data_IF_986467497904
#
_entry.id   IF_986467497904
#
_cell.length_a   1.000
_cell.length_b   1.000
_cell.length_c   1.000
_cell.angle_alpha   90.00
_cell.angle_beta   90.00
_cell.angle_gamma   90.00
#
_symmetry.space_group_name_H-M   'P 1'
#
loop_
_entity.id
_entity.type
_entity.pdbx_description
1 polymer ?
#
# COMPACT_ATOMS: atom_id res chain seq x y z
N UNK A 1 77.05 -33.78 36.80
CA UNK A 1 77.20 -32.43 36.02
C UNK A 1 77.14 -32.87 34.77
N UNK A 2 78.27 -33.41 33.96
CA UNK A 2 78.69 -33.89 32.40
C UNK A 2 77.95 -34.95 31.81
N UNK A 3 77.89 -35.99 33.21
CA UNK A 3 77.18 -37.42 33.07
C UNK A 3 75.53 -36.73 32.63
N UNK A 4 74.99 -36.20 33.07
CA UNK A 4 73.50 -35.49 33.17
C UNK A 4 73.20 -34.93 32.14
N UNK A 5 74.07 -33.56 31.95
CA UNK A 5 74.11 -32.82 30.26
C UNK A 5 74.30 -33.82 29.12
N UNK A 6 74.82 -34.49 28.84
CA UNK A 6 75.19 -35.83 28.08
C UNK A 6 73.96 -36.53 27.59
N UNK A 7 73.50 -37.01 28.76
CA UNK A 7 72.07 -38.38 29.11
C UNK A 7 70.59 -36.86 28.18
N UNK A 8 71.07 -35.66 28.93
CA UNK A 8 69.76 -34.91 28.79
C UNK A 8 69.43 -34.50 27.18
N UNK A 9 71.07 -34.04 26.97
CA UNK A 9 70.91 -33.80 25.28
C UNK A 9 70.52 -34.79 24.07
N UNK A 10 69.26 -34.61 23.87
CA UNK A 10 68.45 -35.09 22.29
C UNK A 10 69.51 -34.71 20.96
N UNK A 11 70.18 -34.02 20.68
CA UNK A 11 71.10 -33.82 19.73
C UNK A 11 72.28 -34.75 19.57
N UNK A 12 72.58 -35.43 20.22
CA UNK A 12 73.73 -36.51 20.39
C UNK A 12 73.35 -37.67 20.15
N UNK A 13 74.17 -38.82 19.06
CA UNK A 13 73.41 -39.58 18.56
C UNK A 13 73.57 -40.82 20.14
N UNK A 14 72.70 -41.82 19.68
CA UNK A 14 72.75 -42.87 21.25
C UNK A 14 74.43 -43.46 21.43
N UNK A 15 75.13 -44.08 20.01
CA UNK A 15 76.26 -44.03 19.93
C UNK A 15 77.47 -43.28 20.63
N UNK A 16 77.78 -42.27 20.37
CA UNK A 16 78.17 -40.88 20.22
C UNK A 16 78.09 -40.62 21.97
N UNK A 17 77.11 -41.00 22.68
CA UNK A 17 77.02 -40.84 24.18
C UNK A 17 77.87 -42.16 24.70
N UNK A 18 77.43 -43.43 24.33
CA UNK A 18 77.62 -44.50 25.46
C UNK A 18 78.91 -44.01 24.95
N UNK A 19 79.86 -43.73 24.05
CA UNK A 19 81.33 -43.64 23.87
C UNK A 19 81.73 -42.92 24.52
N UNK A 20 81.09 -41.58 24.93
CA UNK A 20 81.68 -39.97 25.74
C UNK A 20 81.71 -40.63 27.37
N UNK A 21 80.22 -41.08 27.66
CA UNK A 21 80.08 -41.76 29.42
C UNK A 21 81.22 -43.23 29.44
N UNK A 22 81.41 -43.72 28.47
CA UNK A 22 82.27 -44.85 28.95
C UNK A 22 84.14 -44.23 28.99
N UNK A 23 84.19 -42.81 28.44
CA UNK A 23 85.74 -42.21 28.62
C UNK A 23 85.38 -41.61 29.98
N UNK A 24 84.38 -41.02 30.13
CA UNK A 24 84.23 -39.92 31.77
C UNK A 24 84.30 -41.31 32.55
N UNK A 25 83.99 -42.55 32.32
CA UNK A 25 83.66 -43.67 33.45
C UNK A 25 85.18 -44.04 33.77
N UNK A 26 85.53 -43.92 32.14
CA UNK A 26 87.17 -44.44 32.52
C UNK A 26 88.04 -43.85 33.39
N UNK A 27 87.93 -42.22 32.96
CA UNK A 27 88.48 -41.01 33.89
C UNK A 27 88.43 -41.32 35.22
N UNK A 28 87.20 -41.16 35.58
CA UNK A 28 86.80 -41.53 36.91
C UNK A 28 86.81 -42.74 38.02
N UNK A 29 87.47 -43.64 37.48
CA UNK A 29 88.16 -44.48 37.84
C UNK A 29 89.47 -44.59 38.27
N UNK A 30 90.02 -44.17 36.91
CA UNK A 30 91.97 -43.43 37.10
C UNK A 30 91.86 -42.70 38.57
N UNK A 31 91.09 -41.33 38.27
CA UNK A 31 90.98 -40.47 39.72
C UNK A 31 90.55 -40.95 40.82
N UNK A 32 89.53 -41.74 41.12
CA UNK A 32 89.19 -42.92 42.12
C UNK A 32 90.93 -43.45 42.50
N UNK A 33 90.94 -44.22 41.56
CA UNK A 33 92.62 -45.07 41.92
C UNK A 33 93.79 -43.98 42.28
N UNK A 34 94.08 -42.92 41.28
CA UNK A 34 94.95 -41.45 41.95
C UNK A 34 94.39 -41.20 43.37
N UNK A 35 93.60 -41.03 43.68
CA UNK A 35 92.91 -40.70 44.97
C UNK A 35 92.98 -41.52 46.30
N UNK A 36 93.15 -43.26 45.74
CA UNK A 36 93.69 -43.97 46.95
C UNK A 36 95.64 -43.95 46.55
N UNK A 37 95.99 -44.00 45.60
CA UNK A 37 97.29 -44.17 45.75
C UNK A 37 97.64 -42.24 46.46
N UNK A 38 97.23 -41.05 46.53
CA UNK A 38 97.79 -40.51 46.96
C UNK A 38 97.03 -40.52 49.03
N UNK A 39 96.41 -41.13 48.83
CA UNK A 39 95.85 -41.81 50.51
C UNK A 39 96.62 -42.78 50.92
N UNK A 40 97.40 -43.48 50.16
CA UNK A 40 98.33 -44.39 50.45
C UNK A 40 99.64 -43.65 50.72
N UNK A 41 100.13 -42.70 50.12
CA UNK A 41 101.43 -42.03 50.62
C UNK A 41 101.10 -41.21 51.34
N UNK A 42 99.76 -40.47 51.49
CA UNK A 42 99.88 -39.78 53.15
C UNK A 42 99.85 -40.78 54.27
N UNK A 43 99.52 -42.05 54.52
CA UNK A 43 99.40 -43.00 55.71
C UNK A 43 101.19 -43.66 55.52
N UNK A 44 102.13 -43.38 54.51
CA UNK A 44 102.92 -43.97 54.41
C UNK A 44 103.97 -42.96 53.78
N UNK A 45 104.10 -42.09 54.38
CA UNK A 45 104.72 -40.98 53.67
C UNK A 45 106.51 -41.12 53.19
N UNK A 46 107.04 -42.55 53.12
CA UNK A 46 108.32 -43.09 52.82
C UNK A 46 108.65 -43.53 51.21
N UNK A 47 106.92 -44.00 50.86
CA UNK A 47 107.28 -44.81 49.52
C UNK A 47 106.23 -43.78 49.06
N UNK A 48 107.44 -44.02 47.39
CA UNK A 48 107.10 -42.91 46.24
C UNK A 48 105.82 -43.40 45.44
N UNK A 49 105.10 -42.49 45.17
CA UNK A 49 103.86 -42.87 44.15
C UNK A 49 103.40 -42.12 43.16
N UNK A 50 103.19 -42.56 42.09
CA UNK A 50 103.55 -42.09 40.67
C UNK A 50 101.91 -41.79 40.38
N UNK A 51 101.00 -40.94 39.54
CA UNK A 51 99.89 -40.83 39.49
C UNK A 51 99.87 -41.47 38.00
N UNK A 52 98.21 -41.94 37.63
CA UNK A 52 98.10 -42.23 36.36
C UNK A 52 97.54 -41.37 35.81
N UNK A 53 98.01 -40.54 34.50
CA UNK A 53 97.00 -39.76 33.68
C UNK A 53 97.04 -40.09 31.94
N UNK A 54 95.85 -40.65 31.81
CA UNK A 54 95.66 -41.12 30.54
C UNK A 54 95.36 -39.36 29.56
N UNK A 55 95.85 -39.09 29.20
CA UNK A 55 96.00 -37.74 28.18
C UNK A 55 94.96 -38.15 27.10
N UNK A 56 94.84 -39.74 26.41
CA UNK A 56 94.66 -39.41 24.79
C UNK A 56 92.62 -39.95 25.27
N UNK A 57 92.02 -40.12 26.48
CA UNK A 57 91.00 -40.04 26.73
C UNK A 57 90.59 -38.58 26.84
N UNK A 58 91.41 -37.95 27.76
CA UNK A 58 90.79 -36.69 27.88
C UNK A 58 91.09 -35.80 26.48
N UNK A 59 91.89 -35.72 25.56
CA UNK A 59 91.90 -35.15 24.25
C UNK A 59 90.87 -36.01 23.73
N UNK A 60 90.67 -37.46 23.54
CA UNK A 60 89.34 -37.68 22.69
C UNK A 60 87.77 -36.63 23.00
N UNK A 61 88.15 -36.86 24.10
CA UNK A 61 86.55 -36.16 25.24
C UNK A 61 86.47 -34.82 24.82
N UNK A 62 87.55 -33.77 24.54
CA UNK A 62 87.28 -32.64 24.39
C UNK A 62 87.01 -32.12 23.07
N UNK A 63 87.50 -33.24 22.16
CA UNK A 63 87.50 -33.24 20.64
C UNK A 63 85.75 -33.92 20.29
N UNK A 64 85.36 -34.86 20.92
CA UNK A 64 83.71 -34.63 21.27
C UNK A 64 82.82 -33.73 21.67
N UNK A 65 83.27 -33.43 22.66
CA UNK A 65 82.13 -32.40 23.25
C UNK A 65 82.25 -31.15 22.48
N UNK A 66 83.52 -30.38 21.48
CA UNK A 66 83.97 -29.71 20.92
C UNK A 66 82.86 -29.80 19.72
N UNK A 67 82.60 -30.90 18.76
CA UNK A 67 81.94 -31.40 17.68
C UNK A 67 80.79 -30.94 18.38
N UNK A 68 80.05 -32.03 19.34
CA UNK A 68 78.60 -31.79 19.91
C UNK A 68 77.98 -30.36 20.03
N UNK A 69 78.93 -29.29 20.22
CA UNK A 69 78.75 -27.82 21.00
C UNK A 69 78.81 -27.35 19.02
N UNK A 70 79.48 -27.63 18.26
CA UNK A 70 79.45 -27.14 16.77
C UNK A 70 78.28 -27.43 16.58
N UNK A 71 77.79 -28.48 16.28
CA UNK A 71 76.48 -29.64 16.03
C UNK A 71 75.31 -28.50 16.69
N UNK A 72 75.08 -28.63 17.74
CA UNK A 72 74.08 -27.70 18.55
C UNK A 72 73.57 -26.13 18.11
N UNK A 73 74.78 -25.75 17.58
CA UNK A 73 75.03 -24.09 17.23
C UNK A 73 74.66 -24.39 16.04
N UNK A 74 75.00 -25.04 15.09
CA UNK A 74 74.02 -25.05 13.85
C UNK A 74 72.70 -25.54 13.43
N UNK A 75 72.47 -26.30 14.59
CA UNK A 75 71.10 -26.48 15.04
C UNK A 75 70.35 -25.08 15.10
N UNK A 76 70.94 -24.44 16.15
CA UNK A 76 70.31 -23.00 16.77
C UNK A 76 70.59 -22.49 16.02
N UNK A 77 71.43 -22.34 14.91
CA UNK A 77 71.17 -21.19 13.90
C UNK A 77 69.98 -21.20 12.50
N UNK A 78 69.57 -22.14 12.46
CA UNK A 78 68.93 -22.64 11.55
C UNK A 78 67.48 -22.76 12.16
N UNK A 79 67.36 -23.08 13.27
CA UNK A 79 66.41 -22.66 14.17
C UNK A 79 65.67 -20.82 14.12
N UNK A 80 66.82 -20.72 14.79
CA UNK A 80 66.58 -19.45 14.83
C UNK A 80 66.16 -18.26 13.13
N UNK A 81 66.43 -18.91 11.93
CA UNK A 81 66.45 -18.46 10.87
C UNK A 81 65.25 -18.96 10.17
N UNK A 82 64.46 -20.42 10.72
CA UNK A 82 63.58 -20.96 10.02
C UNK A 82 62.17 -20.25 9.55
N UNK A 83 62.10 -19.37 10.12
CA UNK A 83 60.61 -18.32 10.12
C UNK A 83 61.19 -17.66 8.43
N UNK A 84 62.08 -17.06 8.96
CA UNK A 84 62.76 -15.67 7.47
C UNK A 84 62.79 -16.68 6.39
N UNK A 85 63.28 -18.34 6.37
CA UNK A 85 63.52 -19.36 5.24
C UNK A 85 62.07 -19.24 4.72
N UNK A 86 60.90 -19.83 5.77
CA UNK A 86 59.70 -20.06 5.39
C UNK A 86 59.37 -18.87 4.27
N UNK A 87 59.20 -17.80 4.50
CA UNK A 87 58.82 -16.64 3.99
C UNK A 87 58.86 -16.38 3.20
N UNK A 88 60.85 -16.29 2.76
CA UNK A 88 61.26 -16.31 1.46
C UNK A 88 60.70 -17.14 0.43
N UNK A 89 60.89 -18.31 0.65
CA UNK A 89 60.35 -19.43 -0.55
C UNK A 89 58.86 -19.54 -0.57
N UNK A 90 57.86 -18.67 0.96
CA UNK A 90 56.58 -18.21 0.39
C UNK A 90 56.43 -17.66 -0.86
N UNK A 91 57.32 -16.45 -0.92
CA UNK A 91 57.72 -15.17 -1.70
C UNK A 91 57.54 -15.52 -2.85
N UNK A 92 59.22 -16.24 -3.05
CA UNK A 92 59.64 -17.30 -4.32
C UNK A 92 58.91 -17.46 -4.84
N UNK A 93 57.54 -18.68 -4.22
CA UNK A 93 56.79 -19.63 -5.00
C UNK A 93 55.69 -18.84 -5.37
N UNK A 94 55.10 -17.48 -4.70
CA UNK A 94 53.98 -16.45 -5.13
C UNK A 94 54.99 -15.95 -6.31
N UNK A 95 55.87 -15.24 -6.51
CA UNK A 95 56.35 -14.88 -7.96
C UNK A 95 56.54 -15.92 -8.75
N UNK A 96 56.98 -16.98 -8.62
CA UNK A 96 56.93 -17.86 -9.15
C UNK A 96 55.75 -18.10 -10.32
N UNK A 97 54.47 -18.34 -9.10
CA UNK A 97 53.29 -18.70 -9.72
C UNK A 97 52.67 -17.53 -10.90
N UNK A 98 53.19 -16.50 -9.97
CA UNK A 98 52.34 -15.01 -10.79
C UNK A 98 53.36 -15.17 -12.17
N UNK A 99 54.16 -15.10 -12.73
CA UNK A 99 55.22 -15.94 -13.34
C UNK A 99 55.02 -16.65 -14.49
N UNK A 100 54.48 -18.02 -14.33
CA UNK A 100 54.08 -18.46 -15.14
C UNK A 100 52.92 -18.40 -15.67
N UNK A 101 51.65 -17.43 -14.97
CA UNK A 101 50.33 -17.11 -15.06
C UNK A 101 49.98 -16.02 -15.86
N UNK A 102 51.54 -15.19 -16.06
CA UNK A 102 51.23 -14.01 -16.60
C UNK A 102 50.59 -13.38 -18.01
N UNK A 103 50.65 -14.60 -18.96
CA UNK A 103 49.76 -14.87 -20.07
C UNK A 103 48.10 -14.57 -19.71
N UNK A 104 47.85 -15.06 -18.48
CA UNK A 104 46.35 -14.92 -18.35
C UNK A 104 45.82 -13.43 -17.15
N UNK A 105 47.14 -12.90 -17.05
CA UNK A 105 47.20 -11.81 -16.04
C UNK A 105 47.23 -10.39 -17.51
N UNK A 106 47.72 -10.88 -18.37
CA UNK A 106 48.33 -9.91 -19.75
C UNK A 106 46.94 -9.56 -20.65
N UNK A 107 45.98 -11.01 -20.65
CA UNK A 107 44.93 -11.33 -21.36
C UNK A 107 43.82 -10.08 -20.29
N UNK A 108 43.74 -10.38 -19.07
CA UNK A 108 42.90 -9.65 -18.11
C UNK A 108 42.68 -8.07 -18.25
N UNK A 109 44.39 -7.99 -18.04
CA UNK A 109 44.69 -6.40 -18.09
C UNK A 109 44.13 -5.78 -19.35
N UNK A 110 44.42 -6.28 -20.56
CA UNK A 110 43.50 -6.02 -21.88
C UNK A 110 42.09 -6.21 -21.59
N UNK A 111 41.43 -6.60 -21.15
CA UNK A 111 39.66 -6.93 -20.90
C UNK A 111 39.83 -5.81 -20.58
N UNK A 112 40.09 -5.52 -19.15
CA UNK A 112 39.72 -4.62 -18.26
C UNK A 112 40.23 -3.12 -19.11
N UNK A 113 40.77 -3.01 -19.64
CA UNK A 113 41.08 -1.51 -20.44
C UNK A 113 40.18 -1.15 -21.61
N UNK A 114 39.83 -2.58 -22.08
CA UNK A 114 38.69 -2.13 -23.02
C UNK A 114 37.46 -2.29 -22.18
N UNK A 115 37.00 -2.58 -21.20
CA UNK A 115 35.96 -2.42 -20.41
C UNK A 115 35.80 -0.68 -20.02
N UNK A 116 36.90 -0.68 -19.63
CA UNK A 116 36.99 0.81 -18.97
C UNK A 116 36.69 1.69 -20.17
N UNK A 117 36.61 1.51 -21.20
CA UNK A 117 36.49 2.44 -22.69
C UNK A 117 35.21 2.37 -22.94
N UNK A 118 34.41 1.06 -22.79
CA UNK A 118 33.01 0.93 -22.90
C UNK A 118 32.15 1.69 -22.08
N UNK A 119 32.39 1.33 -20.49
CA UNK A 119 32.00 2.28 -19.63
C UNK A 119 32.01 3.52 -19.40
N UNK A 120 33.37 4.52 -19.92
CA UNK A 120 33.40 5.62 -19.90
C UNK A 120 32.31 5.99 -21.16
N UNK A 121 32.86 5.27 -22.23
CA UNK A 121 31.87 6.04 -23.28
C UNK A 121 29.95 5.87 -23.12
N UNK A 122 29.66 4.86 -22.35
CA UNK A 122 28.29 4.82 -21.59
C UNK A 122 28.19 5.90 -20.88
N UNK A 123 28.87 5.98 -20.01
CA UNK A 123 28.92 7.25 -19.08
C UNK A 123 29.05 9.06 -19.97
N UNK A 124 29.48 9.04 -20.95
CA UNK A 124 29.21 9.94 -22.15
C UNK A 124 28.12 10.06 -22.71
N UNK A 125 27.57 8.68 -23.19
CA UNK A 125 26.18 8.85 -23.63
C UNK A 125 24.50 9.64 -22.72
N UNK A 126 25.41 8.70 -21.36
CA UNK A 126 23.91 9.24 -20.20
C UNK A 126 23.91 10.83 -20.59
N UNK A 127 25.46 10.90 -20.05
CA UNK A 127 25.51 12.45 -19.89
C UNK A 127 24.94 13.52 -20.57
N UNK A 128 25.05 12.69 -22.29
CA UNK A 128 24.43 13.91 -23.44
C UNK A 128 22.55 13.27 -23.89
N UNK A 129 22.14 11.88 -23.16
CA UNK A 129 20.68 12.33 -23.11
C UNK A 129 20.01 12.96 -21.87
N UNK A 130 21.02 12.64 -20.88
CA UNK A 130 20.38 13.40 -19.35
C UNK A 130 20.51 15.23 -19.95
N UNK A 131 21.74 15.59 -20.53
CA UNK A 131 21.33 17.49 -21.20
C UNK A 131 20.04 17.20 -21.87
N UNK A 132 20.03 16.33 -23.02
CA UNK A 132 18.56 16.39 -23.85
C UNK A 132 17.77 16.43 -23.49
N UNK A 133 17.09 16.03 -22.10
CA UNK A 133 16.14 15.52 -21.23
C UNK A 133 16.29 17.26 -20.87
N UNK A 134 16.93 17.33 -19.82
CA UNK A 134 17.37 19.22 -19.43
C UNK A 134 16.33 19.62 -20.57
N UNK A 135 16.74 19.99 -21.56
CA UNK A 135 16.58 20.67 -22.28
C UNK A 135 15.17 20.99 -23.16
N UNK A 136 14.60 19.65 -23.21
CA UNK A 136 13.29 19.86 -23.46
C UNK A 136 12.29 19.63 -22.52
N UNK A 137 13.23 19.60 -21.00
CA UNK A 137 12.03 20.24 -20.38
C UNK A 137 11.79 21.52 -19.88
N UNK A 138 13.09 22.16 -19.61
CA UNK A 138 13.23 23.76 -19.74
C UNK A 138 12.46 24.06 -20.97
N UNK A 139 12.80 23.28 -22.33
CA UNK A 139 11.26 24.13 -23.52
C UNK A 139 10.14 23.82 -23.54
N UNK A 140 9.56 22.64 -22.89
CA UNK A 140 8.30 22.42 -21.79
C UNK A 140 7.72 23.22 -21.25
N UNK A 141 8.64 23.63 -20.23
CA UNK A 141 8.21 24.89 -19.08
C UNK A 141 8.50 25.90 -19.77
N UNK A 142 8.66 26.58 -20.74
CA UNK A 142 8.54 27.56 -21.59
C UNK A 142 7.38 27.73 -22.62
N UNK A 143 7.17 26.70 -23.18
CA UNK A 143 6.22 26.23 -24.04
C UNK A 143 4.68 26.43 -23.15
N UNK A 144 4.62 25.80 -21.87
CA UNK A 144 3.76 25.82 -20.63
C UNK A 144 3.49 27.49 -20.20
N UNK A 145 4.47 28.05 -19.88
CA UNK A 145 4.88 29.52 -20.17
C UNK A 145 3.55 30.37 -20.62
N UNK A 146 4.34 29.72 -22.02
CA UNK A 146 3.78 31.03 -22.87
C UNK A 146 2.30 30.51 -23.11
N UNK A 147 2.02 28.94 -23.05
CA UNK A 147 0.46 28.68 -23.27
C UNK A 147 0.13 28.30 -21.95
N UNK A 148 -0.17 29.30 -21.05
CA UNK A 148 -0.78 29.85 -19.66
C UNK A 148 -2.15 29.48 -20.43
N UNK A 149 -2.88 28.79 -19.81
CA UNK A 149 -3.91 28.25 -20.66
C UNK A 149 -5.30 29.08 -20.29
N UNK A 150 -5.30 30.28 -20.40
CA UNK A 150 -6.40 31.14 -19.16
C UNK A 150 -7.45 31.26 -20.69
N UNK A 151 -7.21 31.81 -21.64
CA UNK A 151 -7.89 31.60 -22.92
C UNK A 151 -8.96 30.77 -23.16
N UNK A 152 -7.98 29.46 -22.93
CA UNK A 152 -8.47 27.77 -23.23
C UNK A 152 -9.45 27.59 -21.74
N UNK A 153 -8.98 28.00 -20.34
CA UNK A 153 -9.83 27.71 -19.23
C UNK A 153 -10.99 28.44 -19.55
N UNK A 154 -10.99 30.00 -19.58
CA UNK A 154 -12.40 30.79 -19.65
C UNK A 154 -13.32 30.80 -21.48
N UNK A 155 -12.61 29.92 -22.30
CA UNK A 155 -13.79 29.49 -23.04
C UNK A 155 -14.41 28.61 -22.86
N UNK A 156 -14.12 27.47 -22.28
CA UNK A 156 -14.85 25.98 -21.60
C UNK A 156 -15.63 26.30 -20.55
N UNK A 157 -14.56 27.10 -19.74
CA UNK A 157 -16.11 28.05 -18.48
C UNK A 157 -17.28 28.43 -19.25
N UNK A 158 -16.44 29.61 -19.98
CA UNK A 158 -18.06 30.09 -20.80
C UNK A 158 -19.00 29.05 -21.94
N UNK A 159 -18.32 28.13 -22.55
CA UNK A 159 -19.09 27.55 -23.34
C UNK A 159 -19.89 26.27 -21.75
N UNK A 160 -19.29 26.07 -20.94
CA UNK A 160 -20.43 25.18 -20.17
C UNK A 160 -21.68 25.79 -19.24
N UNK A 161 -21.53 27.50 -18.91
CA UNK A 161 -22.34 28.18 -18.59
C UNK A 161 -23.49 28.35 -19.41
N UNK A 162 -23.00 28.16 -20.93
CA UNK A 162 -24.03 28.52 -22.23
C UNK A 162 -24.59 27.49 -22.25
N UNK A 163 -24.01 26.05 -22.19
CA UNK A 163 -24.69 24.94 -22.27
C UNK A 163 -25.69 24.39 -21.19
N UNK A 164 -25.38 24.93 -20.05
CA UNK A 164 -26.48 25.16 -19.09
C UNK A 164 -27.43 25.96 -18.93
N UNK A 165 -27.48 26.99 -20.14
CA UNK A 165 -28.74 27.84 -20.50
C UNK A 165 -28.52 29.45 -19.81
N UNK A 166 -27.14 29.67 -19.07
CA UNK A 166 -26.83 30.75 -18.64
C UNK A 166 -26.04 31.46 -19.56
N UNK A 167 -27.04 32.75 -20.02
CA UNK A 167 -26.13 33.70 -20.88
C UNK A 167 -26.45 35.11 -20.22
N UNK A 168 -26.53 35.29 -18.93
CA UNK A 168 -26.56 36.52 -18.19
C UNK A 168 -25.41 36.95 -17.40
N UNK A 169 -24.39 36.25 -17.54
CA UNK A 169 -23.17 36.72 -17.14
C UNK A 169 -22.10 35.48 -17.99
N UNK A 170 -20.63 35.73 -18.21
CA UNK A 170 -19.77 34.94 -18.66
C UNK A 170 -18.09 35.68 -17.83
N UNK A 171 -17.12 34.65 -18.12
CA UNK A 171 -16.13 35.44 -17.28
C UNK A 171 -15.09 36.05 -18.25
N UNK A 172 -14.63 36.61 -17.95
CA UNK A 172 -13.37 37.34 -18.95
C UNK A 172 -12.36 37.38 -18.41
N UNK A 173 -10.84 38.35 -18.65
CA UNK A 173 -9.42 38.14 -18.03
C UNK A 173 -9.67 39.63 -17.80
N UNK A 174 -8.93 39.60 -16.26
CA UNK A 174 -8.99 40.54 -15.86
C UNK A 174 -7.78 41.81 -16.56
N UNK A 175 -8.05 43.11 -16.62
CA UNK A 175 -7.14 44.01 -17.93
C UNK A 175 -5.87 43.84 -17.46
N UNK A 176 -6.05 44.39 -16.04
CA UNK A 176 -4.38 44.72 -15.30
C UNK A 176 -3.89 43.72 -14.19
N UNK A 177 -4.68 42.21 -13.95
CA UNK A 177 -3.78 41.41 -13.39
C UNK A 177 -3.56 40.29 -13.89
N UNK A 178 -2.58 39.83 -14.06
CA UNK A 178 -1.98 38.43 -15.00
C UNK A 178 -2.49 37.10 -14.12
N UNK A 179 -3.13 36.35 -15.18
CA UNK A 179 -4.02 34.50 -14.25
C UNK A 179 -4.95 35.62 -13.55
N UNK A 180 -5.71 36.34 -14.10
CA UNK A 180 -6.73 36.80 -13.14
C UNK A 180 -8.12 36.54 -13.79
N UNK A 181 -9.38 36.71 -12.97
CA UNK A 181 -10.47 36.54 -13.70
C UNK A 181 -11.59 37.03 -13.46
N UNK A 182 -12.37 38.19 -14.47
CA UNK A 182 -13.31 38.83 -13.68
C UNK A 182 -14.95 38.49 -14.49
N UNK A 183 -15.64 38.57 -13.53
CA UNK A 183 -17.15 38.23 -14.20
C UNK A 183 -17.98 39.43 -14.48
N UNK A 184 -18.25 39.69 -15.80
CA UNK A 184 -18.67 40.55 -16.31
C UNK A 184 -20.25 40.08 -16.73
N UNK A 185 -21.54 40.94 -16.50
CA UNK A 185 -22.34 41.15 -16.92
C UNK A 185 -22.92 40.62 -18.83
N UNK A 186 -24.57 40.67 -19.45
CA UNK A 186 -23.96 41.18 -20.46
C UNK A 186 -24.76 42.52 -21.13
N UNK A 187 -25.33 42.97 -20.29
CA UNK A 187 -25.19 44.52 -20.19
C UNK A 187 -24.36 45.69 -20.10
N UNK A 188 -22.98 44.90 -20.51
CA UNK A 188 -21.69 45.53 -20.37
C UNK A 188 -21.42 46.89 -19.59
N UNK A 189 -22.69 47.21 -18.21
CA UNK A 189 -21.76 48.38 -17.03
C UNK A 189 -20.61 47.30 -16.45
N UNK A 190 -19.66 48.09 -16.21
CA UNK A 190 -18.62 47.86 -15.47
C UNK A 190 -18.86 47.93 -14.23
N UNK A 191 -20.08 47.22 -13.58
CA UNK A 191 -20.71 47.21 -12.25
C UNK A 191 -19.86 47.22 -11.08
N UNK A 192 -19.52 47.95 -10.10
CA UNK A 192 -18.42 48.23 -9.17
C UNK A 192 -18.53 46.54 -8.05
N UNK A 193 -19.68 45.88 -8.56
CA UNK A 193 -20.05 44.85 -7.67
C UNK A 193 -20.96 44.09 -7.84
N UNK A 194 -20.43 43.50 -9.62
CA UNK A 194 -20.93 42.14 -10.04
C UNK A 194 -21.48 40.76 -9.13
N UNK A 195 -20.60 41.09 -8.12
CA UNK A 195 -20.71 40.04 -6.95
C UNK A 195 -22.13 40.15 -5.52
N UNK A 196 -22.17 41.21 -6.12
CA UNK A 196 -23.85 41.30 -5.03
C UNK A 196 -24.70 41.31 -5.88
N UNK A 197 -24.86 41.53 -6.86
CA UNK A 197 -26.22 40.51 -8.20
C UNK A 197 -26.09 39.66 -8.46
N UNK A 198 -25.12 38.53 -8.15
CA UNK A 198 -25.45 37.06 -8.13
C UNK A 198 -26.10 36.40 -7.05
N UNK A 199 -26.58 35.63 -7.50
CA UNK A 199 -27.45 34.40 -6.68
C UNK A 199 -26.61 33.76 -5.80
N UNK A 200 -26.78 32.94 -4.66
CA UNK A 200 -25.99 31.80 -4.09
C UNK A 200 -25.71 30.67 -5.03
N UNK A 201 -26.70 30.58 -5.86
CA UNK A 201 -26.62 29.67 -6.67
C UNK A 201 -25.94 29.85 -7.98
N UNK A 202 -25.61 30.81 -8.46
CA UNK A 202 -24.61 31.36 -9.37
C UNK A 202 -23.39 31.52 -8.96
N UNK A 203 -23.11 31.71 -7.68
CA UNK A 203 -21.89 31.67 -7.53
C UNK A 203 -21.55 30.45 -7.08
N UNK A 204 -22.35 29.71 -6.55
CA UNK A 204 -21.80 28.42 -6.46
C UNK A 204 -21.63 27.81 -7.40
N UNK A 205 -22.59 27.70 -8.75
CA UNK A 205 -22.20 27.20 -10.22
C UNK A 205 -20.92 27.25 -11.05
N UNK A 206 -20.58 28.86 -10.56
CA UNK A 206 -18.93 29.75 -11.56
C UNK A 206 -18.13 28.86 -10.38
N UNK A 207 -17.98 29.14 -9.18
CA UNK A 207 -17.15 28.72 -8.40
C UNK A 207 -16.89 27.29 -8.67
N UNK A 208 -18.01 26.31 -8.81
CA UNK A 208 -18.26 24.69 -9.05
C UNK A 208 -17.00 24.17 -10.66
N UNK A 209 -17.68 25.58 -11.49
CA UNK A 209 -16.97 25.29 -12.72
C UNK A 209 -15.71 25.86 -13.04
N UNK A 210 -15.13 26.88 -12.04
CA UNK A 210 -13.48 27.27 -11.64
C UNK A 210 -12.93 25.62 -11.05
N UNK A 211 -13.49 25.14 -10.00
CA UNK A 211 -13.01 24.21 -9.67
C UNK A 211 -12.54 23.10 -10.34
N UNK A 212 -13.29 22.44 -11.26
CA UNK A 212 -13.21 21.62 -12.15
C UNK A 212 -12.11 21.89 -13.15
N UNK A 213 -12.48 23.44 -13.44
CA UNK A 213 -11.01 23.10 -14.72
C UNK A 213 -9.93 23.60 -13.79
N UNK A 214 -9.87 23.99 -12.76
CA UNK A 214 -8.48 23.90 -11.83
C UNK A 214 -7.79 22.49 -11.25
N UNK A 215 -8.94 21.38 -11.28
CA UNK A 215 -8.78 20.34 -11.34
C UNK A 215 -8.06 19.69 -12.64
N UNK A 216 -8.72 19.95 -14.04
CA UNK A 216 -8.26 19.65 -14.81
C UNK A 216 -6.94 19.76 -15.14
N UNK A 217 -6.50 21.64 -15.31
CA UNK A 217 -5.00 22.25 -15.71
C UNK A 217 -4.66 21.86 -14.53
N UNK A 218 -4.00 21.15 -14.11
CA UNK A 218 -2.33 20.74 -13.30
C UNK A 218 -1.78 22.22 -13.51
N UNK A 219 -2.22 23.26 -11.83
CA UNK A 219 -1.04 24.47 -11.78
C UNK A 219 -0.04 24.05 -10.95
N UNK A 220 0.28 23.00 -11.13
CA UNK A 220 1.54 22.56 -10.52
C UNK A 220 2.63 22.89 -11.34
N UNK A 221 3.09 24.14 -11.66
CA UNK A 221 4.41 24.52 -12.09
C UNK A 221 5.95 23.26 -11.55
N UNK A 222 5.56 23.12 -10.32
CA UNK A 222 6.27 22.27 -9.27
C UNK A 222 6.27 20.93 -9.49
N UNK A 223 7.04 20.30 -10.79
CA UNK A 223 7.32 18.88 -11.23
C UNK A 223 7.61 17.89 -10.64
N UNK A 224 8.22 18.22 -9.37
CA UNK A 224 8.31 17.67 -8.00
C UNK A 224 6.96 17.01 -6.80
N UNK A 225 5.63 17.41 -7.40
CA UNK A 225 4.65 16.74 -6.72
C UNK A 225 3.50 15.47 -7.42
N UNK A 226 4.79 14.71 -7.89
CA UNK A 226 4.13 13.16 -8.39
C UNK A 226 2.86 12.70 -6.99
N UNK A 227 2.83 13.17 -6.23
CA UNK A 227 1.54 12.49 -5.29
C UNK A 227 0.09 12.64 -6.05
N UNK A 228 -0.39 11.17 -5.43
CA UNK A 228 -2.03 10.80 -5.86
C UNK A 228 -2.70 12.18 -5.59
N UNK A 229 -3.71 12.92 -6.87
CA UNK A 229 -4.50 14.14 -6.38
C UNK A 229 -5.33 13.01 -5.70
N UNK A 230 -6.00 14.17 -4.69
CA UNK A 230 -7.51 13.41 -3.66
C UNK A 230 -8.14 14.86 -3.93
N UNK A 231 -9.06 14.24 -4.13
CA UNK A 231 -10.64 15.40 -4.90
C UNK A 231 -11.32 15.35 -3.46
N UNK A 232 -11.62 16.52 -2.68
CA UNK A 232 -12.81 16.16 -1.89
C UNK A 232 -13.60 17.33 -1.68
N UNK A 233 -15.14 17.16 -2.26
CA UNK A 233 -16.13 17.73 -2.86
C UNK A 233 -16.85 17.91 -1.44
N UNK A 234 -17.50 18.84 -0.59
CA UNK A 234 -18.34 18.78 0.46
C UNK A 234 -19.51 19.85 -0.27
N UNK A 235 -20.39 19.30 -0.46
CA UNK A 235 -21.60 18.95 -0.72
C UNK A 235 -21.78 20.15 -2.21
N UNK A 236 -21.73 19.78 -3.39
CA UNK A 236 -21.90 20.52 -4.82
C UNK A 236 -23.06 21.25 -4.86
N UNK A 237 -24.20 21.16 -4.37
CA UNK A 237 -25.24 21.69 -4.42
C UNK A 237 -26.04 22.42 -3.98
N UNK A 238 -25.31 22.77 -2.89
CA UNK A 238 -25.95 23.28 -1.28
C UNK A 238 -26.55 24.79 -2.16
N UNK A 239 -27.59 25.03 -1.95
CA UNK A 239 -28.29 26.25 -2.63
C UNK A 239 -28.83 26.06 -4.14
N UNK A 240 -28.40 25.20 -4.80
CA UNK A 240 -28.66 25.56 -6.35
C UNK A 240 -30.11 24.69 -6.96
N UNK A 241 -30.69 25.19 -7.71
CA UNK A 241 -32.22 24.88 -8.17
C UNK A 241 -31.87 23.16 -8.38
N UNK A 242 -32.75 22.46 -8.58
CA UNK A 242 -33.12 20.99 -8.68
C UNK A 242 -33.00 20.88 -10.45
N UNK A 243 -33.04 21.76 -11.24
CA UNK A 243 -32.67 21.67 -12.48
C UNK A 243 -31.55 21.59 -12.93
N UNK A 244 -30.34 21.92 -12.12
CA UNK A 244 -28.35 21.87 -12.03
C UNK A 244 -28.09 20.58 -11.69
N UNK A 245 -28.75 19.64 -11.01
CA UNK A 245 -28.78 18.32 -10.16
C UNK A 245 -27.75 17.78 -11.26
N UNK A 246 -28.55 17.46 -12.21
CA UNK A 246 -28.21 16.27 -13.10
C UNK A 246 -26.76 16.72 -13.93
N UNK A 247 -26.25 18.22 -14.27
CA UNK A 247 -25.45 18.24 -15.53
C UNK A 247 -24.40 18.41 -14.71
N UNK A 248 -24.21 18.81 -13.05
CA UNK A 248 -23.27 18.98 -11.87
C UNK A 248 -23.16 17.26 -11.48
N UNK A 249 -24.18 16.42 -11.59
CA UNK A 249 -23.85 15.07 -11.41
C UNK A 249 -22.87 14.43 -12.79
N UNK A 250 -23.34 14.72 -13.77
CA UNK A 250 -22.58 14.55 -15.27
C UNK A 250 -21.35 14.87 -15.38
N UNK A 251 -21.08 16.18 -14.69
CA UNK A 251 -20.02 17.17 -14.93
C UNK A 251 -18.94 15.99 -13.95
N UNK A 252 -19.13 15.94 -12.74
CA UNK A 252 -18.32 15.41 -11.77
C UNK A 252 -18.03 13.55 -12.30
N UNK A 253 -19.11 12.88 -12.72
CA UNK A 253 -18.88 12.01 -13.61
C UNK A 253 -17.58 11.49 -14.60
N UNK A 254 -17.96 12.59 -15.51
CA UNK A 254 -17.29 12.75 -16.82
C UNK A 254 -15.67 13.33 -16.63
N UNK A 255 -16.09 14.71 -15.55
CA UNK A 255 -14.99 15.47 -16.03
C UNK A 255 -13.70 15.33 -14.59
N UNK A 256 -14.32 14.47 -13.56
CA UNK A 256 -13.89 14.82 -12.50
C UNK A 256 -12.89 12.93 -11.92
N UNK A 257 -13.99 12.32 -12.06
CA UNK A 257 -13.34 10.73 -12.06
C UNK A 257 -12.80 10.17 -13.20
N UNK A 258 -12.79 11.15 -14.29
CA UNK A 258 -11.37 10.55 -15.44
C UNK A 258 -10.05 11.39 -14.48
N UNK A 259 -10.37 12.17 -14.21
CA UNK A 259 -8.97 13.04 -14.23
C UNK A 259 -8.24 12.69 -12.83
N UNK A 260 -9.22 12.07 -11.37
CA UNK A 260 -8.25 11.98 -10.19
C UNK A 260 -8.62 10.89 -9.92
N UNK A 261 -6.94 10.11 -9.20
CA UNK A 261 -6.79 8.79 -8.63
C UNK A 261 -7.98 8.53 -7.60
N UNK A 262 -8.57 9.64 -6.66
CA UNK A 262 -8.87 9.51 -5.38
C UNK A 262 -10.16 10.19 -5.35
N UNK A 263 -11.58 10.44 -5.19
CA UNK A 263 -12.65 11.43 -4.93
C UNK A 263 -13.02 11.24 -3.71
N UNK A 264 -13.54 12.05 -3.12
CA UNK A 264 -14.61 11.83 -1.80
C UNK A 264 -15.53 12.83 -1.91
N UNK A 265 -16.39 12.76 -2.39
CA UNK A 265 -17.70 13.05 -2.67
C UNK A 265 -18.76 13.28 -1.18
N UNK A 266 -19.02 14.22 -0.10
CA UNK A 266 -19.74 14.53 0.68
C UNK A 266 -21.17 15.48 0.26
N UNK A 267 -22.02 14.57 0.46
CA UNK A 267 -23.39 15.57 0.21
C UNK A 267 -24.98 15.12 1.28
N UNK A 268 -25.74 16.04 1.45
CA UNK A 268 -26.80 15.65 3.07
C UNK A 268 -28.16 15.63 1.56
N UNK A 269 -27.91 15.80 0.36
CA UNK A 269 -28.80 15.66 -0.60
C UNK A 269 -28.91 14.03 -1.70
N UNK A 270 -30.15 13.33 -0.80
CA UNK A 270 -29.66 12.17 -1.35
C UNK A 270 -30.41 11.54 -3.11
N UNK A 271 -31.14 12.73 -3.22
CA UNK A 271 -31.56 12.87 -5.01
C UNK A 271 -30.11 13.07 -5.94
N UNK A 272 -29.06 13.65 -5.42
CA UNK A 272 -27.83 14.12 -5.92
C UNK A 272 -26.72 12.83 -5.68
N UNK A 273 -26.97 12.20 -4.53
CA UNK A 273 -26.26 10.87 -4.24
C UNK A 273 -26.79 10.29 -4.82
N UNK A 274 -28.22 9.69 -5.47
CA UNK A 274 -28.90 8.62 -6.37
C UNK A 274 -28.38 8.91 -7.56
N UNK A 275 -27.99 10.17 -8.18
CA UNK A 275 -28.10 10.80 -9.51
C UNK A 275 -26.71 10.00 -9.81
N UNK A 276 -25.41 10.50 -8.77
CA UNK A 276 -24.26 9.92 -9.22
C UNK A 276 -24.14 8.47 -9.09
N UNK A 277 -24.83 7.58 -8.29
CA UNK A 277 -25.14 5.57 -7.87
C UNK A 277 -25.70 5.68 -9.97
N UNK A 278 -26.48 6.28 -10.29
CA UNK A 278 -27.22 5.68 -11.45
C UNK A 278 -25.99 5.94 -12.51
N UNK A 279 -25.38 6.98 -12.27
CA UNK A 279 -23.94 7.08 -13.51
C UNK A 279 -22.99 5.91 -13.39
N UNK A 280 -22.57 5.39 -12.15
CA UNK A 280 -21.93 4.98 -12.13
C UNK A 280 -22.13 2.97 -12.80
N UNK A 281 -21.08 2.33 -13.00
CA UNK A 281 -21.25 1.05 -13.82
C UNK A 281 -22.15 0.22 -13.03
N UNK A 282 -23.22 -0.56 -14.11
CA UNK A 282 -24.31 -1.55 -13.99
C UNK A 282 -23.60 -2.37 -13.44
N UNK A 283 -22.49 -3.42 -13.56
CA UNK A 283 -21.93 -4.13 -12.97
C UNK A 283 -21.22 -4.45 -11.77
N UNK A 284 -22.01 -5.10 -10.81
CA UNK A 284 -21.52 -5.44 -9.15
C UNK A 284 -20.62 -5.21 -8.99
N UNK A 285 -19.54 -6.18 -9.69
CA UNK A 285 -18.03 -6.33 -9.60
C UNK A 285 -17.12 -5.35 -9.80
N UNK A 286 -17.99 -4.13 -10.84
CA UNK A 286 -16.68 -2.83 -10.74
C UNK A 286 -17.02 -2.12 -10.02
N UNK A 287 -18.32 -2.10 -9.89
CA UNK A 287 -18.62 -0.91 -9.12
C UNK A 287 -18.21 -1.21 -7.22
N UNK A 288 -18.17 -2.28 -6.98
CA UNK A 288 -17.64 -2.72 -5.51
C UNK A 288 -15.71 -2.26 -5.66
N UNK A 289 -15.34 -2.81 -7.08
CA UNK A 289 -13.50 -1.90 -6.61
C UNK A 289 -13.55 -0.74 -6.85
N UNK A 290 -14.27 0.23 -7.54
CA UNK A 290 -14.28 1.45 -7.64
C UNK A 290 -14.92 2.02 -7.02
N UNK A 291 -15.90 1.77 -6.39
CA UNK A 291 -17.07 3.33 -5.59
C UNK A 291 -16.87 2.36 -4.14
N UNK A 292 -17.07 3.59 -2.81
CA UNK A 292 -17.31 2.69 -2.18
C UNK A 292 -18.39 3.62 -1.65
N UNK A 293 -19.62 3.37 -0.61
CA UNK A 293 -20.85 3.88 0.04
C UNK A 293 -20.70 4.37 1.64
N UNK A 294 -20.98 5.38 2.04
CA UNK A 294 -20.92 5.61 3.52
C UNK A 294 -22.33 6.14 4.03
N UNK A 295 -23.24 6.12 5.50
CA UNK A 295 -24.19 6.70 5.60
C UNK A 295 -22.88 7.20 7.32
N UNK A 296 -22.92 8.91 6.98
CA UNK A 296 -22.88 9.53 8.30
C UNK A 296 -23.97 10.03 9.06
N UNK A 297 -24.40 9.39 10.13
CA UNK A 297 -25.43 9.89 11.12
C UNK A 297 -24.76 10.48 12.20
N UNK A 298 -25.11 11.72 12.32
CA UNK A 298 -24.91 12.44 13.61
C UNK A 298 -25.97 13.07 14.63
N UNK A 299 -25.55 12.05 15.55
CA UNK A 299 -26.56 11.61 16.46
C UNK A 299 -26.29 12.79 18.14
N UNK A 300 -25.69 11.83 19.17
CA UNK A 300 -24.96 12.39 20.55
C UNK A 300 -23.16 11.72 20.51
N UNK A 301 -23.58 10.94 19.36
CA UNK A 301 -21.89 10.90 18.81
C UNK A 301 -22.40 10.46 16.91
N UNK A 302 -20.87 10.39 16.38
CA UNK A 302 -20.93 10.63 14.71
C UNK A 302 -20.67 9.19 14.66
N UNK A 303 -21.74 8.16 13.86
CA UNK A 303 -21.57 6.57 13.66
C UNK A 303 -21.56 6.83 12.43
N UNK A 304 -20.59 6.00 11.88
CA UNK A 304 -20.14 5.47 9.95
C UNK A 304 -20.67 4.16 9.78
N UNK A 305 -21.53 4.23 8.94
CA UNK A 305 -21.96 2.80 8.54
C UNK A 305 -21.98 2.72 6.78
N UNK A 306 -21.19 1.46 6.39
CA UNK A 306 -21.69 1.21 4.99
C UNK A 306 -22.81 1.03 4.71
N UNK A 307 -23.41 1.76 3.16
CA UNK A 307 -24.29 1.54 2.34
C UNK A 307 -24.29 0.65 1.45
N UNK A 308 -25.55 -0.16 0.88
CA UNK A 308 -25.05 -0.98 -0.39
C UNK A 308 -26.03 -0.19 -1.80
N UNK A 309 -25.35 -0.17 -2.58
CA UNK A 309 -26.67 0.82 -3.77
C UNK A 309 -27.72 0.39 -3.55
N UNK A 310 -28.26 -0.77 -3.11
CA UNK A 310 -30.03 -0.80 -3.25
C UNK A 310 -30.21 -0.52 -2.03
N UNK A 311 -29.60 -0.19 -0.97
CA UNK A 311 -30.16 0.15 0.37
C UNK A 311 -30.63 1.82 0.55
N UNK A 312 -30.32 2.55 -0.18
CA UNK A 312 -31.59 4.17 -0.39
C UNK A 312 -32.39 3.05 -1.33
N UNK A 313 -33.75 2.98 -0.86
CA UNK A 313 -35.06 2.70 -1.12
C UNK A 313 -35.76 3.52 -1.17
N UNK A 314 -35.88 3.76 -2.69
CA UNK A 314 -37.03 4.69 -3.14
C UNK A 314 -38.38 4.83 -2.37
N UNK A 315 -39.16 6.10 -1.79
CA UNK A 315 -40.43 6.31 -0.83
C UNK A 315 -41.16 5.12 -1.02
N UNK A 316 -41.31 4.47 -2.45
CA UNK A 316 -42.39 3.43 -2.59
C UNK A 316 -41.44 2.16 -1.98
N UNK A 317 -40.84 1.82 -1.89
CA UNK A 317 -40.02 0.67 -1.69
C UNK A 317 -40.08 0.43 0.12
N UNK A 318 -40.33 1.85 0.73
CA UNK A 318 -40.18 2.06 1.87
C UNK A 318 -41.47 1.84 2.28
N UNK A 319 -42.60 1.83 1.69
CA UNK A 319 -43.36 1.73 1.93
C UNK A 319 -44.01 -0.23 2.28
N UNK A 320 -43.40 -0.70 1.21
CA UNK A 320 -43.50 -2.31 1.19
C UNK A 320 -42.86 -2.94 2.57
N UNK A 321 -41.33 -1.75 2.78
CA UNK A 321 -41.01 -2.34 4.14
C UNK A 321 -41.29 -2.33 5.32
N UNK A 322 -42.08 -0.64 5.59
CA UNK A 322 -43.45 -0.73 6.59
C UNK A 322 -44.55 -1.64 6.40
N UNK A 323 -45.13 -2.18 5.48
CA UNK A 323 -45.53 -3.20 5.38
C UNK A 323 -45.43 -4.43 6.34
N UNK A 324 -44.07 -5.10 5.36
CA UNK A 324 -43.57 -6.28 6.57
C UNK A 324 -42.95 -6.10 7.41
N UNK A 325 -42.72 -4.87 8.55
CA UNK A 325 -42.39 -4.82 9.44
C UNK A 325 -43.74 -4.52 10.24
N UNK A 326 -44.49 -4.21 9.92
CA UNK A 326 -46.15 -3.90 10.71
C UNK A 326 -46.53 -5.38 10.73
N UNK A 327 -46.00 -6.31 9.54
CA UNK A 327 -46.63 -7.92 10.02
C UNK A 327 -45.43 -8.89 11.05
N UNK A 328 -44.68 -8.52 10.91
CA UNK A 328 -43.46 -9.12 12.01
C UNK A 328 -43.57 -8.69 13.43
N UNK A 329 -44.68 -7.49 13.58
CA UNK A 329 -44.63 -7.03 15.24
C UNK A 329 -43.92 -6.00 15.82
N UNK A 330 -43.20 -5.34 14.58
CA UNK A 330 -42.46 -4.61 15.01
C UNK A 330 -42.71 -2.73 15.08
N UNK A 331 -43.48 -2.73 14.27
CA UNK A 331 -44.80 -1.66 14.40
C UNK A 331 -45.54 -1.88 14.51
N UNK A 332 -46.86 -0.90 15.08
CA UNK A 332 -48.03 -1.04 15.48
C UNK A 332 -48.98 -0.76 13.85
N UNK A 333 -49.84 -2.46 14.21
CA UNK A 333 -50.97 -2.47 12.90
C UNK A 333 -51.98 -1.53 12.40
N UNK A 334 -51.83 -0.45 13.20
CA UNK A 334 -52.98 1.00 12.66
C UNK A 334 -52.17 1.43 11.53
N UNK A 335 -50.62 1.13 10.89
CA UNK A 335 -50.38 1.80 10.54
C UNK A 335 -50.04 0.88 8.87
N UNK A 336 -50.31 -0.24 8.68
CA UNK A 336 -51.02 -1.16 7.44
C UNK A 336 -52.14 -0.47 6.88
N UNK A 337 -53.05 -0.09 6.86
CA UNK A 337 -54.17 0.30 6.00
C UNK A 337 -53.68 1.54 5.05
N UNK A 338 -53.15 2.95 6.04
CA UNK A 338 -52.20 3.94 5.10
C UNK A 338 -51.10 3.52 4.21
N UNK A 339 -50.38 2.46 4.57
CA UNK A 339 -49.31 2.19 3.87
C UNK A 339 -49.74 1.37 2.60
N UNK A 340 -50.82 0.40 2.63
CA UNK A 340 -51.53 -0.06 1.81
C UNK A 340 -52.28 1.00 0.43
N UNK A 341 -53.04 1.63 1.11
CA UNK A 341 -53.30 2.63 0.09
C UNK A 341 -52.19 3.17 -0.55
N UNK A 342 -51.39 3.67 0.05
CA UNK A 342 -50.61 4.12 -0.43
C UNK A 342 -49.52 3.71 -1.62
N UNK A 343 -49.40 2.32 -1.29
CA UNK A 343 -48.43 1.43 -2.01
C UNK A 343 -49.56 1.30 -3.33
N UNK A 344 -51.16 0.95 -3.61
CA UNK A 344 -52.09 0.88 -4.74
C UNK A 344 -51.77 2.19 -5.29
N UNK A 345 -52.38 3.31 -4.76
CA UNK A 345 -52.21 4.57 -5.68
C UNK A 345 -50.97 5.03 -6.18
N UNK A 346 -49.91 4.65 -5.42
CA UNK A 346 -48.60 5.06 -5.98
C UNK A 346 -48.25 4.47 -7.69
N UNK A 347 -48.60 2.89 -7.04
CA UNK A 347 -48.18 1.83 -8.16
C UNK A 347 -49.42 2.11 -9.65
N UNK A 348 -50.76 2.07 -9.34
CA UNK A 348 -51.63 2.27 -10.28
C UNK A 348 -51.96 3.62 -11.13
N UNK A 349 -51.25 4.85 -10.35
CA UNK A 349 -50.98 6.11 -10.95
C UNK A 349 -49.53 6.00 -11.47
N UNK A 350 -49.04 5.14 -11.46
CA UNK A 350 -47.49 5.64 -12.06
C UNK A 350 -47.89 4.45 -13.62
N UNK A 351 -48.63 3.24 -13.69
CA UNK A 351 -48.94 2.28 -14.34
C UNK A 351 -50.25 3.10 -15.25
N UNK A 352 -50.79 3.98 -14.77
CA UNK A 352 -51.95 4.58 -15.47
C UNK A 352 -53.42 3.75 -15.70
N UNK A 353 -53.72 2.86 -14.57
CA UNK A 353 -54.42 2.47 -14.57
C UNK A 353 -55.62 2.72 -13.51
N UNK A 354 -55.25 3.76 -12.53
CA UNK A 354 -55.99 4.39 -11.72
C UNK A 354 -57.45 4.53 -11.77
N UNK A 355 -58.11 4.49 -12.69
CA UNK A 355 -59.67 4.30 -13.12
C UNK A 355 -59.89 3.04 -13.23
N UNK A 356 -59.45 2.18 -13.85
CA UNK A 356 -59.47 0.70 -13.76
C UNK A 356 -59.46 -0.07 -12.29
N UNK A 357 -58.24 0.66 -11.41
CA UNK A 357 -58.29 0.11 -10.07
C UNK A 357 -59.76 0.65 -9.36
N UNK A 358 -60.06 1.94 -9.62
CA UNK A 358 -60.95 2.32 -8.73
C UNK A 358 -62.37 1.33 -9.44
N UNK A 359 -62.60 1.58 -10.63
CA UNK A 359 -63.65 0.30 -10.77
C UNK A 359 -63.32 -1.03 -11.03
N UNK A 360 -62.34 -1.46 -10.42
CA UNK A 360 -61.96 -2.77 -10.07
C UNK A 360 -62.42 -3.10 -8.40
N UNK A 361 -62.10 -2.04 -7.88
CA UNK A 361 -62.36 -1.90 -6.62
C UNK A 361 -64.07 -1.56 -5.99
N UNK A 362 -64.81 -0.78 -6.96
CA UNK A 362 -65.97 -0.58 -6.64
C UNK A 362 -66.61 -1.71 -6.75
N UNK A 363 -66.58 -2.72 -7.76
CA UNK A 363 -66.94 -4.24 -8.23
C UNK A 363 -66.32 -5.10 -7.28
N UNK A 364 -65.71 -5.10 -6.46
CA UNK A 364 -65.52 -6.38 -5.09
C UNK A 364 -66.12 -5.24 -3.60
N UNK A 365 -66.52 -3.76 -3.96
CA UNK A 365 -67.65 -3.68 -2.75
C UNK A 365 -68.31 -4.07 -2.77
N UNK A 366 -69.21 -3.87 -4.08
CA UNK A 366 -70.36 -4.27 -4.76
C UNK A 366 -70.79 -5.88 -4.25
N UNK A 367 -69.82 -7.08 -4.54
CA UNK A 367 -69.81 -8.27 -4.61
C UNK A 367 -70.32 -8.93 -3.18
N UNK A 368 -71.81 -9.18 -2.82
CA UNK A 368 -72.31 -9.41 -1.70
C UNK A 368 -71.47 -11.14 -1.07
N UNK A 369 -70.93 -11.63 -1.87
CA UNK A 369 -70.36 -12.88 -1.33
C UNK A 369 -69.26 -13.20 -0.89
N UNK A 370 -68.48 -11.42 -0.56
CA UNK A 370 -67.08 -11.40 0.22
C UNK A 370 -67.28 -10.40 1.12
N UNK A 371 -68.09 -10.50 2.14
CA UNK A 371 -67.91 -9.58 3.47
C UNK A 371 -66.80 -9.09 3.48
N UNK A 372 -65.68 -10.00 3.96
CA UNK A 372 -64.41 -9.49 4.38
C UNK A 372 -63.96 -8.95 3.49
N UNK A 373 -64.31 -8.20 1.81
CA UNK A 373 -63.57 -7.42 1.26
C UNK A 373 -64.17 -6.22 1.43
N UNK A 374 -64.85 -6.22 1.98
CA UNK A 374 -65.99 -4.74 2.00
C UNK A 374 -65.66 -4.06 3.47
N UNK A 375 -65.08 -4.49 4.45
CA UNK A 375 -64.74 -4.29 5.87
C UNK A 375 -63.42 -3.77 5.09
N UNK A 376 -62.56 -4.42 4.93
CA UNK A 376 -61.38 -4.22 3.80
C UNK A 376 -61.36 -3.10 3.20
N UNK A 377 -61.71 -2.81 2.33
CA UNK A 377 -62.13 -1.78 1.49
C UNK A 377 -63.04 -0.41 2.22
N UNK A 378 -63.34 -0.74 3.58
CA UNK A 378 -63.76 0.58 4.31
C UNK A 378 -62.78 1.12 4.82
N UNK A 379 -61.97 -0.03 5.53
CA UNK A 379 -60.89 -0.04 6.48
C UNK A 379 -59.56 0.67 6.05
N UNK A 380 -58.86 0.50 4.75
CA UNK A 380 -58.29 1.34 4.39
C UNK A 380 -58.73 2.77 3.59
N UNK A 381 -59.75 2.79 3.13
CA UNK A 381 -60.28 4.28 3.16
C UNK A 381 -60.53 4.99 4.49
N UNK A 382 -61.11 4.48 5.71
CA UNK A 382 -61.44 5.08 6.67
C UNK A 382 -60.14 5.53 7.52
N UNK A 383 -58.96 4.49 7.83
CA UNK A 383 -57.67 4.44 8.23
C UNK A 383 -56.73 5.43 7.55
N UNK A 384 -57.21 5.69 6.50
CA UNK A 384 -56.49 6.87 5.38
C UNK A 384 -56.91 8.04 5.52
N UNK A 385 -58.29 7.90 6.26
CA UNK A 385 -58.80 9.82 6.61
C UNK A 385 -58.91 9.80 8.28
N UNK A 386 -58.19 11.17 8.43
CA UNK A 386 -57.99 11.39 9.68
C UNK A 386 -59.37 12.26 10.30
N UNK A 387 -59.93 11.36 10.91
CA UNK A 387 -61.39 11.36 11.64
C UNK A 387 -60.52 11.40 12.81
N UNK A 388 -61.60 12.56 14.03
CA UNK A 388 -61.10 12.48 15.17
C UNK A 388 -61.32 11.71 16.18
N UNK A 389 -62.25 10.74 15.62
CA UNK A 389 -62.20 9.53 16.65
C UNK A 389 -61.87 8.05 16.18
N UNK A 390 -60.46 7.57 16.04
CA UNK A 390 -60.10 6.70 16.20
C UNK A 390 -60.39 5.82 17.21
N UNK A 391 -61.33 5.18 17.52
CA UNK A 391 -61.79 4.11 18.49
C UNK A 391 -60.64 2.63 18.35
N UNK A 392 -59.56 2.87 19.14
CA UNK A 392 -58.23 1.90 19.57
C UNK A 392 -58.96 0.35 19.95
N UNK A 393 -59.82 0.12 19.57
CA UNK A 393 -60.62 -1.13 19.90
C UNK A 393 -60.85 -2.03 18.82
N UNK A 394 -60.43 -1.67 17.86
CA UNK A 394 -61.07 -2.88 17.05
C UNK A 394 -60.05 -4.29 17.66
N UNK A 395 -60.57 -5.21 17.77
CA UNK A 395 -59.75 -6.80 18.35
C UNK A 395 -59.28 -7.09 17.55
N UNK A 396 -58.59 -8.17 17.50
CA UNK A 396 -57.72 -9.45 17.35
C UNK A 396 -57.64 -9.53 15.74
N UNK A 397 -57.93 -8.98 14.93
CA UNK A 397 -57.56 -9.23 13.41
C UNK A 397 -56.33 -9.40 13.14
N UNK A 398 -56.02 -10.72 12.68
CA UNK A 398 -54.62 -10.77 11.82
C UNK A 398 -54.17 -10.09 10.79
N UNK A 399 -52.71 -9.38 11.08
CA UNK A 399 -52.36 -8.73 9.27
C UNK A 399 -52.51 -9.73 8.34
N UNK A 400 -52.37 -10.91 8.64
CA UNK A 400 -52.27 -12.12 7.39
C UNK A 400 -53.47 -12.01 6.57
N UNK A 401 -54.90 -11.41 7.14
CA UNK A 401 -56.17 -11.65 6.41
C UNK A 401 -55.83 -10.81 5.52
N UNK A 402 -55.70 -9.29 6.07
CA UNK A 402 -55.41 -8.30 5.32
C UNK A 402 -54.77 -7.93 4.32
N UNK A 403 -53.57 -8.79 4.02
CA UNK A 403 -52.02 -8.78 3.34
C UNK A 403 -52.66 -9.99 2.12
N UNK A 404 -53.58 -10.72 2.59
CA UNK A 404 -53.73 -11.76 1.84
C UNK A 404 -55.00 -11.06 0.74
N UNK A 405 -55.97 -10.11 1.15
CA UNK A 405 -56.50 -9.44 0.57
C UNK A 405 -55.99 -8.34 -0.34
N UNK A 406 -54.99 -7.61 -0.04
CA UNK A 406 -53.85 -6.66 -0.59
C UNK A 406 -53.39 -7.14 -1.84
N UNK A 407 -52.90 -8.53 -1.80
CA UNK A 407 -52.25 -9.59 -2.58
C UNK A 407 -53.51 -9.73 -3.66
N UNK A 408 -54.68 -10.03 -3.61
CA UNK A 408 -55.97 -10.48 -4.38
C UNK A 408 -55.88 -9.24 -5.47
N UNK A 409 -56.10 -8.32 -4.95
CA UNK A 409 -56.12 -6.81 -6.10
C UNK A 409 -55.04 -6.87 -6.57
N UNK A 410 -54.05 -7.16 -6.60
CA UNK A 410 -52.83 -7.29 -7.81
C UNK A 410 -53.01 -8.45 -8.54
N UNK A 411 -53.82 -9.25 -8.41
CA UNK A 411 -54.10 -10.72 -8.78
C UNK A 411 -55.46 -10.20 -9.85
N UNK A 412 -56.29 -9.22 -9.19
CA UNK A 412 -57.29 -8.98 -10.29
C UNK A 412 -57.03 -8.11 -11.29
N UNK A 413 -56.14 -7.11 -11.02
CA UNK A 413 -55.48 -6.28 -11.97
C UNK A 413 -54.12 -6.93 -12.77
N UNK A 414 -53.92 -8.06 -13.06
CA UNK A 414 -53.23 -8.61 -13.76
C UNK A 414 -51.59 -8.31 -13.10
N UNK A 415 -51.50 -8.09 -12.29
CA UNK A 415 -50.35 -7.51 -11.49
C UNK A 415 -49.33 -7.97 -10.62
N UNK A 416 -49.43 -9.48 -10.60
CA UNK A 416 -49.10 -10.61 -9.41
C UNK A 416 -47.77 -10.85 -9.14
N UNK A 417 -47.32 -10.40 -10.81
CA UNK A 417 -45.91 -10.42 -10.69
C UNK A 417 -45.16 -9.17 -9.72
N UNK A 418 -45.68 -8.18 -9.70
CA UNK A 418 -44.80 -7.19 -9.69
C UNK A 418 -45.08 -7.32 -7.14
N UNK A 419 -46.32 -7.54 -7.27
CA UNK A 419 -46.28 -8.05 -5.17
C UNK A 419 -45.49 -9.25 -5.11
N UNK A 420 -45.49 -10.08 -5.58
CA UNK A 420 -44.56 -11.12 -5.33
C UNK A 420 -43.10 -10.63 -5.24
N UNK A 421 -42.43 -9.97 -6.58
CA UNK A 421 -41.35 -9.38 -6.41
C UNK A 421 -40.81 -8.19 -5.71
N UNK A 422 -41.99 -7.45 -4.72
CA UNK A 422 -41.74 -6.91 -4.16
C UNK A 422 -42.32 -7.42 -2.12
N UNK A 423 -42.90 -8.03 -2.13
CA UNK A 423 -43.32 -8.71 -0.72
C UNK A 423 -42.16 -9.89 -0.45
N UNK A 424 -41.80 -10.52 -1.68
CA UNK A 424 -41.19 -11.91 -1.12
C UNK A 424 -39.34 -11.83 -1.69
N UNK A 425 -38.85 -10.63 -1.59
CA UNK A 425 -37.45 -10.22 -1.89
C UNK A 425 -36.73 -10.87 -0.35
N UNK A 426 -36.77 -11.90 0.03
CA UNK A 426 -35.61 -13.37 0.61
C UNK A 426 -35.41 -14.50 -0.35
N UNK A 427 -34.83 -14.26 -1.57
CA UNK A 427 -34.27 -15.47 -2.09
C UNK A 427 -32.76 -14.97 -2.28
N UNK A 428 -32.21 -15.56 -1.06
CA UNK A 428 -30.97 -16.02 -1.58
C UNK A 428 -30.84 -16.73 -2.91
N UNK A 429 -29.88 -16.17 -3.92
CA UNK A 429 -29.80 -16.76 -4.95
C UNK A 429 -28.59 -17.63 -4.71
N UNK A 430 -28.88 -18.25 -4.11
CA UNK A 430 -27.67 -20.12 -4.09
C UNK A 430 -27.62 -20.14 -5.49
N UNK A 431 -26.13 -20.36 -5.65
CA UNK A 431 -25.47 -20.56 -7.39
C UNK A 431 -26.76 -21.77 -7.43
N UNK A 432 -27.18 -21.61 -8.90
CA UNK A 432 -27.55 -22.08 -10.17
C UNK A 432 -26.42 -21.56 -11.55
N UNK A 433 -25.17 -21.85 -11.69
CA UNK A 433 -24.67 -21.87 -12.75
C UNK A 433 -23.61 -23.15 -12.96
N UNK A 434 -24.12 -24.54 -13.49
CA UNK A 434 -23.18 -24.96 -14.42
C UNK A 434 -22.57 -24.60 -15.20
#
# INVERSE_FOLDING_TARGET
LLKTQLNDCTAISIEERKTSLAHISSLEKMLKSNIELINNKIQNPSLSVILDKDKDIEESLLKDIKQYNSRINDLNEKVKQFNLTQDKIKNQFWGALRNYRNTDFEVLEKIQVENDIIIKSLEESIDSINKEIKHTDDEIKELRNKTSNIDATISSINSKLKNLGITCFYIDKHPTIKNSFVIVRSDNTPSKNVYRSLSEGEKTLITFLYFIEYCKGQTNTDEFDNRDSLIVIDDPISSLSQNYIYDIASMIHYDIFTSANKVIILTHNLYFFHELIKLAPISERKFNSTYQLFRITKNLHSSFSNISRDSLQNEYQSLWQILKDARDGKIHNVVIPNTMRNILEYYFAFVHKTNELQDELNKLAQNESNSNFKAFYRYINRGSHSDSINITDMGEITPDIYITQFKEIFRLMGDISHFNKMYEEKKNIEDTTA
#
